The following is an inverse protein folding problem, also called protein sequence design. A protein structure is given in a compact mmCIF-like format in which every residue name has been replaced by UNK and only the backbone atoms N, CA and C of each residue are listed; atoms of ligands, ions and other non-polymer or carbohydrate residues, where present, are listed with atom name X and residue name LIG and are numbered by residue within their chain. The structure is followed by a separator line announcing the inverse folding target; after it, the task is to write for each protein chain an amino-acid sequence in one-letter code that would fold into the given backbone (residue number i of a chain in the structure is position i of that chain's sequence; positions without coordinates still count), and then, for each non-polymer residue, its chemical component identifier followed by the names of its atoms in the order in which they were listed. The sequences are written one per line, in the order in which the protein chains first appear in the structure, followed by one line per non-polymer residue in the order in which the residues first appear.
data_IF_776305517792
#
_entry.id   IF_776305517792
#
_cell.length_a   1.000
_cell.length_b   1.000
_cell.length_c   1.000
_cell.angle_alpha   90.00
_cell.angle_beta   90.00
_cell.angle_gamma   90.00
#
_symmetry.space_group_name_H-M   'P 1'
#
loop_
_entity.id
_entity.type
_entity.pdbx_description
1 polymer ?
#
# COMPACT_ATOMS: atom_id res chain seq x y z
N UNK A 1 -12.82 -43.02 -46.81
CA UNK A 1 -12.20 -42.69 -45.89
C UNK A 1 -10.73 -42.01 -46.08
N UNK A 2 -10.73 -40.77 -45.57
CA UNK A 2 -9.52 -39.88 -46.00
C UNK A 2 -8.90 -39.17 -44.61
N UNK A 3 -7.67 -39.32 -44.26
CA UNK A 3 -7.00 -39.22 -43.38
C UNK A 3 -7.01 -37.32 -43.24
N UNK A 4 -7.19 -36.84 -41.93
CA UNK A 4 -7.02 -35.20 -41.78
C UNK A 4 -6.16 -35.57 -40.47
N UNK A 5 -5.11 -34.82 -40.78
CA UNK A 5 -3.40 -34.56 -40.15
C UNK A 5 -3.56 -33.64 -38.95
N UNK A 6 -3.47 -33.81 -37.81
CA UNK A 6 -3.51 -33.25 -36.76
C UNK A 6 -2.59 -32.10 -36.93
N UNK A 7 -2.94 -30.45 -37.01
CA UNK A 7 -1.97 -29.75 -36.61
C UNK A 7 -1.63 -29.01 -35.48
N UNK A 8 -0.81 -30.01 -34.58
CA UNK A 8 -0.02 -29.25 -33.90
C UNK A 8 0.42 -27.71 -33.69
N UNK A 9 -0.57 -26.86 -32.87
CA UNK A 9 -0.34 -25.85 -32.62
C UNK A 9 0.76 -25.13 -31.57
N UNK A 10 1.83 -24.66 -31.57
CA UNK A 10 2.76 -24.39 -30.64
C UNK A 10 2.22 -22.80 -30.26
N UNK A 11 2.35 -23.27 -29.14
CA UNK A 11 1.51 -22.02 -28.18
C UNK A 11 3.26 -21.36 -27.92
N UNK A 12 3.01 -20.30 -28.20
CA UNK A 12 4.53 -19.00 -27.95
C UNK A 12 4.45 -18.83 -26.65
N UNK A 13 5.84 -19.12 -26.30
CA UNK A 13 5.82 -18.91 -24.29
C UNK A 13 5.95 -16.76 -24.16
N UNK A 14 4.64 -16.50 -23.48
CA UNK A 14 4.86 -15.32 -23.26
C UNK A 14 5.94 -15.00 -22.01
N UNK A 15 6.81 -14.28 -22.41
CA UNK A 15 7.57 -13.53 -21.67
C UNK A 15 6.98 -13.10 -20.44
N UNK A 16 7.45 -14.14 -19.62
CA UNK A 16 7.19 -13.59 -17.93
C UNK A 16 7.60 -11.81 -17.84
N UNK A 17 6.05 -10.76 -18.00
CA UNK A 17 6.27 -9.40 -17.64
C UNK A 17 6.05 -9.83 -16.29
N UNK A 18 7.31 -9.44 -15.84
CA UNK A 18 7.84 -9.01 -14.07
C UNK A 18 5.82 -8.54 -13.92
N UNK A 19 5.78 -9.54 -12.82
CA UNK A 19 3.93 -8.84 -12.32
C UNK A 19 4.06 -7.94 -11.33
N UNK A 20 3.49 -6.41 -11.41
CA UNK A 20 3.78 -5.84 -10.48
C UNK A 20 3.35 -6.78 -8.87
N UNK A 21 4.10 -6.23 -7.77
CA UNK A 21 3.81 -7.02 -6.54
C UNK A 21 2.58 -6.74 -6.19
N UNK A 22 1.52 -7.69 -6.13
CA UNK A 22 0.04 -7.92 -5.61
C UNK A 22 -0.08 -8.80 -3.68
N UNK A 23 -0.38 -7.86 -3.18
CA UNK A 23 -0.79 -8.59 -1.84
C UNK A 23 -2.26 -8.26 -1.72
N UNK A 24 -3.29 -9.81 -1.16
CA UNK A 24 -4.24 -9.61 -0.31
C UNK A 24 -4.64 -10.17 1.09
N UNK A 25 -5.38 -9.46 1.97
CA UNK A 25 -5.43 -9.99 2.79
C UNK A 25 -7.14 -9.93 3.43
N UNK A 26 -7.28 -10.33 4.50
CA UNK A 26 -8.48 -10.39 5.30
C UNK A 26 -8.83 -9.63 6.23
N UNK A 27 -10.05 -8.82 6.62
CA UNK A 27 -9.87 -8.30 7.86
C UNK A 27 -11.39 -8.37 8.19
N UNK A 28 -11.59 -9.03 9.75
CA UNK A 28 -12.75 -8.72 10.30
C UNK A 28 -13.21 -7.22 11.00
N UNK A 29 -14.12 -6.56 10.15
CA UNK A 29 -14.59 -5.48 10.24
C UNK A 29 -16.21 -4.92 9.76
N UNK A 30 -16.62 -3.90 10.94
CA UNK A 30 -17.90 -3.21 10.22
C UNK A 30 -17.70 -2.01 8.95
N UNK A 31 -16.91 -1.53 9.03
CA UNK A 31 -16.44 -0.77 8.33
C UNK A 31 -15.48 -1.00 6.96
N UNK A 32 -16.18 -0.71 5.75
CA UNK A 32 -15.18 -1.30 4.22
C UNK A 32 -13.92 -0.57 4.21
N UNK A 33 -13.81 0.67 4.59
CA UNK A 33 -12.10 1.60 4.62
C UNK A 33 -11.55 1.62 6.08
N UNK A 34 -10.34 0.89 6.31
CA UNK A 34 -9.82 1.20 7.21
C UNK A 34 -8.94 1.80 6.62
N UNK A 35 -8.69 2.62 8.02
CA UNK A 35 -7.26 3.30 8.23
C UNK A 35 -5.93 2.85 8.39
N UNK A 36 -4.88 2.82 7.25
CA UNK A 36 -3.83 2.12 6.81
C UNK A 36 -2.49 2.85 7.05
N UNK A 37 -3.22 4.62 7.94
CA UNK A 37 -2.21 5.79 7.60
C UNK A 37 -1.69 6.19 6.27
N UNK A 38 -1.98 5.94 5.19
CA UNK A 38 -1.71 6.08 3.82
C UNK A 38 -3.29 6.97 3.82
N UNK A 39 -2.93 7.99 2.57
CA UNK A 39 -4.23 8.67 1.61
C UNK A 39 -4.15 8.09 0.55
N UNK A 40 -5.68 7.91 0.34
CA UNK A 40 -6.24 7.03 -0.54
C UNK A 40 -7.47 8.08 -1.19
N UNK A 41 -7.46 8.47 -2.35
CA UNK A 41 -8.36 8.99 -3.20
C UNK A 41 -9.42 7.82 -4.31
N UNK A 42 -10.49 7.79 -3.71
CA UNK A 42 -11.38 6.51 -4.67
C UNK A 42 -11.49 7.28 -6.07
N UNK A 43 -11.21 6.20 -6.85
CA UNK A 43 -10.87 6.66 -8.46
C UNK A 43 -12.33 5.65 -8.98
N UNK A 44 -12.89 4.73 -8.91
CA UNK A 44 -13.82 4.01 -9.40
C UNK A 44 -14.33 3.15 -8.31
N UNK A 45 -15.70 2.59 -8.70
CA UNK A 45 -16.23 1.66 -7.87
C UNK A 45 -17.22 0.30 -9.08
N UNK A 46 -16.99 -0.66 -9.01
CA UNK A 46 -17.26 -1.59 -9.72
C UNK A 46 -18.61 -2.10 -8.87
N UNK A 47 -19.52 -2.65 -9.53
CA UNK A 47 -20.86 -4.00 -9.06
C UNK A 47 -19.91 -5.22 -9.11
N UNK A 48 -20.42 -6.16 -7.85
CA UNK A 48 -19.64 -7.48 -8.06
C UNK A 48 -20.85 -8.20 -8.48
N UNK A 49 -20.73 -9.55 -8.97
CA UNK A 49 -21.87 -10.01 -9.55
C UNK A 49 -22.20 -11.21 -8.15
N UNK A 50 -23.22 -11.18 -8.00
CA UNK A 50 -23.55 -12.12 -6.82
C UNK A 50 -23.24 -11.34 -5.32
N UNK A 51 -23.30 -9.71 -5.23
CA UNK A 51 -22.70 -9.41 -4.15
C UNK A 51 -23.38 -7.99 -4.15
N UNK A 52 -24.10 -7.87 -3.27
CA UNK A 52 -24.94 -6.04 -2.98
C UNK A 52 -23.74 -5.09 -2.71
N UNK A 53 -22.39 -5.65 -2.52
CA UNK A 53 -21.35 -4.77 -1.83
C UNK A 53 -20.82 -4.22 -2.85
N UNK A 54 -20.59 -3.09 -3.53
CA UNK A 54 -19.88 -2.99 -4.97
C UNK A 54 -18.28 -3.40 -4.20
N UNK A 55 -17.19 -3.47 -4.69
CA UNK A 55 -15.90 -2.97 -5.06
C UNK A 55 -15.46 -1.61 -5.39
N UNK A 56 -14.66 -0.99 -4.27
CA UNK A 56 -14.34 0.11 -4.52
C UNK A 56 -12.41 0.46 -5.13
N UNK A 57 -12.44 1.30 -5.29
CA UNK A 57 -11.12 1.37 -5.86
C UNK A 57 -10.47 2.64 -5.84
N UNK A 58 -8.74 2.11 -4.88
CA UNK A 58 -8.52 3.67 -4.82
C UNK A 58 -7.07 3.40 -4.92
N UNK A 59 -6.58 5.25 -5.15
CA UNK A 59 -5.06 5.07 -5.16
C UNK A 59 -4.43 5.92 -4.17
N UNK A 60 -2.96 6.18 -4.41
CA UNK A 60 -2.30 6.61 -3.44
C UNK A 60 -2.76 7.87 -3.66
N UNK A 61 -2.68 9.16 -2.66
CA UNK A 61 -2.46 10.46 -2.93
C UNK A 61 -1.39 11.21 -3.02
N UNK A 62 -0.04 10.43 -2.55
CA UNK A 62 1.32 10.83 -2.25
C UNK A 62 1.57 11.29 -4.13
N UNK A 63 2.47 12.59 -4.16
CA UNK A 63 3.27 12.77 -6.04
C UNK A 63 3.87 11.57 -6.03
N UNK A 64 4.19 11.57 -6.88
CA UNK A 64 5.11 9.92 -7.60
C UNK A 64 4.15 8.62 -7.31
N UNK A 65 3.92 8.50 -6.26
CA UNK A 65 3.07 7.10 -5.68
C UNK A 65 2.35 6.55 -6.82
N UNK A 66 2.19 5.17 -6.98
CA UNK A 66 1.37 4.65 -8.15
C UNK A 66 0.73 3.46 -7.44
N UNK A 67 0.77 2.80 -6.08
CA UNK A 67 0.35 2.05 -5.16
C UNK A 67 -1.42 2.17 -5.66
N UNK A 68 -2.32 1.13 -5.43
CA UNK A 68 -3.10 1.22 -5.86
C UNK A 68 -3.61 0.11 -4.59
N UNK A 69 -5.20 -0.11 -4.59
CA UNK A 69 -5.72 -0.62 -3.80
C UNK A 69 -7.25 -0.78 -4.02
N UNK A 70 -7.77 -2.06 -3.77
CA UNK A 70 -9.21 -2.62 -4.26
C UNK A 70 -9.92 -2.68 -2.34
N UNK A 71 -10.75 -2.56 -1.98
CA UNK A 71 -12.05 -2.87 -1.01
C UNK A 71 -13.32 -3.80 -1.64
N UNK A 72 -13.11 -5.20 -1.00
CA UNK A 72 -14.39 -5.63 -0.87
C UNK A 72 -14.58 -6.47 -0.30
N UNK A 73 -16.19 -6.41 0.76
CA UNK A 73 -16.60 -6.84 1.50
C UNK A 73 -17.21 -8.02 1.01
N UNK A 74 -17.04 -9.12 1.72
CA UNK A 74 -17.60 -10.31 1.06
C UNK A 74 -19.02 -10.61 1.34
N UNK A 75 -19.98 -11.09 0.37
CA UNK A 75 -20.99 -11.53 0.62
C UNK A 75 -21.77 -12.91 1.14
N UNK A 76 -21.11 -13.76 1.47
CA UNK A 76 -21.81 -14.71 2.22
C UNK A 76 -21.02 -14.02 3.93
N UNK A 77 -19.88 -13.70 4.31
CA UNK A 77 -19.56 -12.86 5.15
C UNK A 77 -19.28 -11.69 5.24
N UNK A 78 -20.70 -10.56 5.94
CA UNK A 78 -20.55 -9.34 5.46
C UNK A 78 -20.02 -9.32 6.45
N UNK A 79 -18.90 -9.64 7.67
CA UNK A 79 -17.94 -9.52 8.63
C UNK A 79 -16.75 -9.19 8.09
N UNK A 80 -16.62 -9.57 7.06
CA UNK A 80 -15.01 -9.97 6.48
C UNK A 80 -14.91 -9.02 5.09
N UNK A 81 -13.89 -8.32 4.86
CA UNK A 81 -13.45 -7.46 3.89
C UNK A 81 -12.07 -7.59 3.55
N UNK A 82 -11.85 -7.90 2.52
CA UNK A 82 -10.90 -8.18 1.31
C UNK A 82 -10.11 -6.94 1.02
N UNK A 83 -8.91 -6.95 1.14
CA UNK A 83 -8.23 -5.72 0.81
C UNK A 83 -7.17 -6.15 0.14
N UNK A 84 -7.10 -5.81 -1.52
CA UNK A 84 -5.81 -5.81 -2.00
C UNK A 84 -5.37 -5.01 -2.71
N UNK A 85 -3.68 -4.79 -2.64
CA UNK A 85 -3.14 -4.31 -2.89
C UNK A 85 -2.32 -4.33 -4.19
N UNK A 86 -1.92 -3.36 -4.78
CA UNK A 86 -0.93 -3.05 -5.75
C UNK A 86 0.18 -2.20 -6.09
N UNK A 87 1.31 -2.89 -6.55
CA UNK A 87 2.60 -1.86 -5.74
C UNK A 87 3.56 -1.86 -4.81
N UNK A 88 4.40 -1.02 -4.35
CA UNK A 88 4.54 -0.49 -2.99
C UNK A 88 5.15 0.60 -2.97
N UNK A 89 4.62 1.17 -1.69
CA UNK A 89 5.00 2.96 -1.69
C UNK A 89 6.50 3.38 -1.40
N UNK A 90 6.69 4.38 -1.92
CA UNK A 90 7.74 4.90 -2.01
C UNK A 90 7.86 5.94 -1.19
N UNK A 91 7.58 6.20 -0.19
CA UNK A 91 7.03 7.60 0.81
C UNK A 91 6.76 6.75 2.08
N UNK A 92 6.81 7.45 3.23
CA UNK A 92 6.41 7.38 4.32
C UNK A 92 4.93 7.52 4.87
N UNK A 93 4.63 6.85 5.45
CA UNK A 93 3.49 6.79 5.88
C UNK A 93 2.95 7.98 6.88
N UNK A 94 1.83 9.19 6.40
CA UNK A 94 2.01 10.37 6.20
C UNK A 94 1.62 10.93 8.31
N UNK A 95 0.57 9.78 8.50
CA UNK A 95 0.05 9.68 9.68
C UNK A 95 0.99 9.36 10.83
N UNK A 96 1.50 8.16 10.35
CA UNK A 96 3.18 8.26 11.03
C UNK A 96 3.99 9.09 11.40
N UNK A 97 4.62 10.23 10.26
CA UNK A 97 4.72 10.92 10.04
C UNK A 97 4.74 12.21 10.69
N UNK A 98 3.24 12.55 10.52
CA UNK A 98 2.42 13.32 11.63
C UNK A 98 2.61 13.44 12.80
N UNK A 99 2.85 12.03 13.57
CA UNK A 99 2.85 11.92 15.03
C UNK A 99 4.50 11.73 15.50
N UNK A 100 5.00 11.07 14.70
CA UNK A 100 6.54 10.88 15.39
C UNK A 100 7.43 12.65 14.91
N UNK A 101 7.20 12.89 13.89
CA UNK A 101 7.72 14.62 14.10
C UNK A 101 7.75 15.40 14.73
N UNK A 102 6.96 15.53 15.81
CA UNK A 102 7.63 16.47 17.05
C UNK A 102 8.33 15.67 18.13
N UNK A 103 7.97 14.64 18.23
CA UNK A 103 9.31 13.84 19.15
C UNK A 103 10.39 13.71 18.46
N UNK A 104 10.54 13.51 17.44
CA UNK A 104 12.20 13.40 16.26
C UNK A 104 12.78 14.71 16.52
N UNK A 105 11.92 16.25 16.32
CA UNK A 105 12.39 17.43 16.55
C UNK A 105 12.88 17.45 18.09
N UNK A 106 12.15 17.09 18.75
CA UNK A 106 12.23 17.50 20.16
C UNK A 106 14.04 16.24 20.80
N UNK A 107 14.15 15.21 20.52
CA UNK A 107 15.31 14.73 20.13
C UNK A 107 16.46 15.04 19.85
N UNK A 108 16.02 15.68 18.50
CA UNK A 108 17.23 16.69 17.89
C UNK A 108 17.64 17.56 18.49
N UNK A 109 16.54 18.05 19.24
CA UNK A 109 16.64 19.50 19.73
C UNK A 109 17.96 19.05 21.05
N UNK A 110 17.50 18.25 22.14
CA UNK A 110 18.05 17.91 23.22
C UNK A 110 19.32 17.41 22.59
N UNK A 111 19.53 16.64 21.76
CA UNK A 111 21.16 15.81 21.04
C UNK A 111 22.18 17.08 20.93
N UNK A 112 21.95 18.39 20.24
CA UNK A 112 22.32 19.71 19.81
C UNK A 112 22.27 20.26 21.04
N UNK A 113 21.78 20.28 22.16
CA UNK A 113 22.09 20.95 23.54
C UNK A 113 23.05 20.16 23.97
N UNK A 114 23.06 18.59 24.20
CA UNK A 114 24.32 17.72 24.74
C UNK A 114 25.54 18.15 23.95
N UNK A 115 25.43 18.05 22.88
CA UNK A 115 26.48 18.32 22.04
C UNK A 115 26.99 19.62 22.51
N UNK A 116 26.39 20.90 22.50
CA UNK A 116 26.72 21.99 23.04
C UNK A 116 27.65 22.41 24.17
N UNK A 117 27.36 21.11 25.06
CA UNK A 117 27.77 21.23 26.78
C UNK A 117 29.42 20.75 26.55
N UNK A 118 29.79 20.32 25.50
CA UNK A 118 30.89 19.81 25.94
C UNK A 118 32.22 20.98 24.93
N UNK A 119 31.52 22.02 25.13
CA UNK A 119 32.68 23.50 24.42
C UNK A 119 32.81 24.21 26.10
N UNK A 120 34.12 23.79 26.51
CA UNK A 120 35.08 25.10 26.92
C UNK A 120 35.83 24.44 28.47
N UNK A 121 37.26 25.19 28.69
CA UNK A 121 37.84 26.14 27.61
C UNK A 121 39.45 25.70 27.36
N UNK A 122 39.52 26.14 26.48
CA UNK A 122 41.07 26.35 26.20
C UNK A 122 41.76 27.24 27.51
N UNK A 123 43.35 26.92 27.66
CA UNK A 123 44.26 27.39 28.44
C UNK A 123 43.94 27.77 29.73
N UNK A 124 44.69 27.62 30.81
CA UNK A 124 45.21 28.55 31.85
C UNK A 124 46.05 28.05 32.82
N UNK A 125 47.48 28.26 32.65
CA UNK A 125 48.55 27.79 33.78
C UNK A 125 49.05 26.82 33.46
#
# INVERSE_FOLDING_TARGET
MAEKSDKETMKGGRLRKTTRPRFAFQTRSEDDILDDGYRWRKYGQKAVKNNIHPRSYYRCTHHTCNVKKQVQRLSKDTSIVVTTYEGIHNHPCEKLMETLTPLLRQMQFLSRLASNNNGGPSSLL
#
